data_IF_803721455636
#
_entry.id   IF_803721455636
#
_cell.length_a   1.000
_cell.length_b   1.000
_cell.length_c   1.000
_cell.angle_alpha   90.00
_cell.angle_beta   90.00
_cell.angle_gamma   90.00
#
_symmetry.space_group_name_H-M   'P 1'
#
loop_
_entity.id
_entity.type
_entity.pdbx_description
1 polymer ?
#
# COMPACT_ATOMS: atom_id res chain seq x y z
N UNK A 1 18.13 -16.65 33.56
CA UNK A 1 16.59 -17.62 32.66
C UNK A 1 17.07 -17.50 31.46
N UNK A 2 16.66 -18.75 30.97
CA UNK A 2 17.04 -19.08 29.75
C UNK A 2 16.16 -18.10 28.81
N UNK A 3 16.76 -17.52 27.73
CA UNK A 3 15.74 -16.71 26.33
C UNK A 3 15.91 -17.99 25.32
N UNK A 4 14.51 -18.30 25.10
CA UNK A 4 13.97 -19.25 24.05
C UNK A 4 13.97 -18.53 22.70
N UNK A 5 15.30 -18.31 22.11
CA UNK A 5 15.72 -18.16 20.61
C UNK A 5 14.75 -18.85 19.70
N UNK A 6 13.33 -18.68 19.26
CA UNK A 6 12.46 -19.21 18.71
C UNK A 6 13.06 -18.70 17.41
N UNK A 7 13.21 -20.10 16.38
CA UNK A 7 13.28 -20.12 14.94
C UNK A 7 13.04 -18.78 14.06
N UNK A 8 13.07 -18.32 13.68
CA UNK A 8 12.34 -17.18 12.49
C UNK A 8 11.60 -18.21 11.71
N UNK A 9 10.05 -17.85 11.01
CA UNK A 9 9.58 -18.77 10.59
C UNK A 9 10.01 -18.39 8.97
N UNK A 10 9.95 -19.75 8.16
CA UNK A 10 10.54 -19.41 6.73
C UNK A 10 9.10 -19.09 5.40
N UNK A 11 9.87 -18.81 4.65
CA UNK A 11 8.48 -18.24 3.46
C UNK A 11 8.95 -18.30 2.30
N UNK A 12 8.67 -18.83 1.36
CA UNK A 12 8.72 -19.13 0.21
C UNK A 12 8.96 -18.07 -0.57
N UNK A 13 8.22 -16.94 -0.76
CA UNK A 13 8.14 -15.67 -1.19
C UNK A 13 7.99 -14.08 -0.30
N UNK A 14 8.59 -13.39 -0.80
CA UNK A 14 8.46 -12.09 0.29
C UNK A 14 8.08 -11.06 -0.75
N UNK A 15 6.81 -10.76 -0.50
CA UNK A 15 5.87 -9.71 -1.40
C UNK A 15 6.16 -8.19 -0.53
N UNK A 16 6.31 -7.36 -1.29
CA UNK A 16 6.27 -5.79 -0.67
C UNK A 16 5.41 -5.02 -1.50
N UNK A 17 4.66 -4.76 -0.70
CA UNK A 17 3.80 -3.65 -0.80
C UNK A 17 2.36 -4.99 -1.49
N UNK A 18 1.26 -4.21 -0.50
CA UNK A 18 -0.42 -4.79 -0.32
C UNK A 18 -0.98 -4.45 -2.04
N UNK A 19 -0.62 -3.84 -2.52
CA UNK A 19 -1.50 -3.12 -3.54
C UNK A 19 -1.78 -4.25 -4.81
N UNK A 20 -2.66 -3.51 -5.84
CA UNK A 20 -2.88 -4.35 -6.99
C UNK A 20 -2.39 -5.11 -7.14
N UNK A 21 -0.78 -4.86 -7.29
CA UNK A 21 -0.24 -6.07 -8.04
C UNK A 21 0.42 -6.95 -6.72
N UNK A 22 0.66 -6.56 -5.82
CA UNK A 22 1.18 -7.59 -4.84
C UNK A 22 0.18 -7.86 -4.15
N UNK A 23 -1.17 -7.48 -3.79
CA UNK A 23 -2.22 -8.58 -3.20
C UNK A 23 -3.05 -9.86 -4.68
N UNK A 24 -2.92 -9.43 -5.38
CA UNK A 24 -2.91 -10.68 -6.48
C UNK A 24 -1.70 -11.29 -6.30
N UNK A 25 -0.67 -11.14 -6.44
CA UNK A 25 0.54 -11.76 -6.11
C UNK A 25 0.44 -12.94 -5.03
N UNK A 26 0.12 -12.12 -3.91
CA UNK A 26 -0.36 -12.91 -2.97
C UNK A 26 -1.33 -13.63 -2.94
N UNK A 27 -2.22 -13.65 -3.60
CA UNK A 27 -3.50 -14.46 -3.80
C UNK A 27 -3.27 -15.77 -4.55
N UNK A 28 -1.94 -15.13 -5.89
CA UNK A 28 -2.14 -16.48 -6.81
C UNK A 28 -1.26 -17.26 -6.08
N UNK A 29 -0.35 -17.02 -5.48
CA UNK A 29 0.77 -17.81 -4.81
C UNK A 29 -0.24 -18.67 -3.63
N UNK A 30 -0.36 -18.23 -2.71
CA UNK A 30 -0.96 -18.53 -1.89
C UNK A 30 -2.03 -19.87 -2.00
N UNK A 31 -2.64 -19.72 -3.00
CA UNK A 31 -3.73 -20.12 -3.50
C UNK A 31 -3.04 -21.69 -4.12
N UNK A 32 -1.20 -21.33 -5.04
CA UNK A 32 -0.58 -22.69 -5.56
C UNK A 32 -0.41 -23.31 -4.15
N UNK A 33 -0.32 -22.94 -3.20
CA UNK A 33 0.12 -23.78 -2.01
C UNK A 33 1.37 -23.44 -1.13
N UNK A 34 2.08 -21.81 -2.00
CA UNK A 34 2.93 -21.36 -1.31
C UNK A 34 3.04 -20.45 0.03
N UNK A 35 3.86 -20.43 0.89
CA UNK A 35 3.96 -19.71 2.38
C UNK A 35 4.32 -18.41 1.61
N UNK A 36 3.77 -17.40 1.52
CA UNK A 36 4.05 -15.46 1.14
C UNK A 36 4.47 -15.22 2.83
N UNK A 37 4.86 -14.11 3.13
CA UNK A 37 4.92 -12.88 3.31
C UNK A 37 5.32 -11.58 2.85
N UNK A 38 3.70 -10.96 2.97
CA UNK A 38 3.58 -9.61 2.67
C UNK A 38 3.86 -8.14 3.25
N UNK A 39 4.34 -7.70 3.12
CA UNK A 39 4.93 -6.36 4.04
C UNK A 39 4.41 -5.43 3.29
N UNK A 40 3.79 -4.49 4.33
CA UNK A 40 2.85 -2.91 3.40
C UNK A 40 3.59 -1.63 4.40
N UNK A 41 3.94 -0.69 3.60
CA UNK A 41 4.50 0.29 3.97
C UNK A 41 3.34 1.28 4.68
N UNK A 42 2.47 1.42 3.93
CA UNK A 42 1.21 2.12 4.22
C UNK A 42 0.18 1.69 5.15
N UNK A 43 -0.59 2.71 5.28
CA UNK A 43 -1.76 2.16 6.53
C UNK A 43 -2.58 1.09 6.23
N UNK A 44 -3.29 0.32 7.41
CA UNK A 44 -4.19 -0.50 7.07
C UNK A 44 -5.57 -0.02 6.25
N UNK A 45 -5.67 -0.61 5.84
CA UNK A 45 -6.87 -0.03 3.97
C UNK A 45 -8.33 -0.87 4.73
N UNK A 46 -9.46 -0.48 4.92
CA UNK A 46 -10.39 -0.63 4.87
C UNK A 46 -11.91 -0.74 3.61
N UNK A 47 -11.45 -1.18 2.62
CA UNK A 47 -12.35 -0.95 1.24
C UNK A 47 -13.44 -0.27 1.68
N UNK A 48 -14.21 -1.03 2.52
CA UNK A 48 -15.79 -0.32 2.92
C UNK A 48 -15.46 0.97 3.50
N UNK A 49 -14.73 1.53 4.34
CA UNK A 49 -14.62 2.62 4.83
C UNK A 49 -13.77 3.47 3.99
N UNK A 50 -12.83 3.11 3.68
CA UNK A 50 -11.58 4.18 2.91
C UNK A 50 -11.74 4.36 1.56
N UNK A 51 -12.75 3.57 0.84
CA UNK A 51 -12.72 3.93 -0.41
C UNK A 51 -14.16 4.50 -1.06
N UNK A 52 -13.69 5.90 -1.86
CA UNK A 52 -14.47 6.58 -2.29
C UNK A 52 -15.17 6.66 -3.43
N UNK A 53 -14.85 5.50 -4.24
CA UNK A 53 -14.81 5.76 -5.83
C UNK A 53 -16.56 5.73 -6.05
N UNK A 54 -17.41 5.47 -4.81
CA UNK A 54 -18.92 5.36 -5.38
C UNK A 54 -19.50 6.41 -4.19
N UNK A 55 -18.61 7.52 -3.68
CA UNK A 55 -19.37 8.74 -2.87
C UNK A 55 -19.61 9.64 -3.87
N UNK A 56 -20.56 10.53 -3.70
CA UNK A 56 -20.71 11.27 -4.63
C UNK A 56 -20.25 13.00 -4.35
N UNK A 57 -19.98 13.72 -4.93
CA UNK A 57 -19.04 14.77 -4.47
C UNK A 57 -19.67 15.80 -3.71
N UNK A 58 -20.75 15.90 -3.42
CA UNK A 58 -21.69 16.77 -2.31
C UNK A 58 -21.41 16.36 -0.99
N UNK A 59 -20.88 15.18 -0.61
CA UNK A 59 -20.57 14.12 0.36
C UNK A 59 -19.19 14.19 0.98
N UNK A 60 -18.20 14.56 0.19
CA UNK A 60 -16.71 15.27 0.65
C UNK A 60 -16.70 16.11 1.01
N UNK A 61 -16.07 16.75 2.10
CA UNK A 61 -15.99 17.75 2.64
C UNK A 61 -15.26 18.99 1.63
N UNK A 62 -14.83 18.87 0.81
CA UNK A 62 -14.15 19.82 0.06
C UNK A 62 -14.57 19.62 -1.61
N UNK A 63 -15.71 18.53 -2.36
CA UNK A 63 -16.28 18.31 -3.16
C UNK A 63 -15.16 17.40 -4.15
N UNK A 64 -14.29 16.98 -3.32
CA UNK A 64 -13.06 16.09 -4.19
C UNK A 64 -12.08 17.15 -4.43
N UNK A 65 -11.80 18.49 -4.06
CA UNK A 65 -10.94 19.61 -4.62
C UNK A 65 -9.63 19.30 -3.64
N UNK A 66 -9.84 18.33 -2.52
CA UNK A 66 -8.51 18.59 -1.67
C UNK A 66 -8.34 19.81 -0.88
N UNK A 67 -7.92 19.44 0.32
CA UNK A 67 -7.38 20.48 1.52
C UNK A 67 -7.40 21.81 0.38
N UNK A 68 -7.82 22.70 0.41
CA UNK A 68 -7.50 24.05 0.18
C UNK A 68 -7.53 24.24 -1.40
N UNK A 69 -8.45 23.37 -2.02
CA UNK A 69 -8.19 23.48 -3.27
C UNK A 69 -6.94 22.53 -4.14
N UNK A 70 -6.04 21.98 -3.10
CA UNK A 70 -5.30 21.14 -3.49
C UNK A 70 -4.90 19.30 -3.28
N UNK A 71 -5.41 18.66 -4.27
CA UNK A 71 -5.15 17.44 -4.56
C UNK A 71 -4.11 16.90 -4.06
N UNK A 72 -3.27 15.68 -3.38
CA UNK A 72 -2.44 15.43 -3.18
C UNK A 72 -1.66 14.73 -4.21
N UNK A 73 -0.64 14.74 -4.95
CA UNK A 73 0.15 14.62 -5.87
C UNK A 73 -0.51 13.79 -7.11
N UNK A 74 -1.40 14.69 -7.92
CA UNK A 74 -2.42 14.31 -8.73
C UNK A 74 -3.63 13.47 -8.85
N UNK A 75 -3.36 12.79 -7.76
CA UNK A 75 -4.91 11.92 -7.24
C UNK A 75 -6.41 12.51 -6.60
N UNK A 76 -7.35 12.71 -7.51
CA UNK A 76 -8.54 13.14 -6.46
C UNK A 76 -9.15 12.52 -5.25
N UNK A 77 -9.54 13.13 -4.44
CA UNK A 77 -9.94 12.36 -3.44
C UNK A 77 -10.82 10.64 -3.54
N UNK A 78 -11.95 11.42 -4.34
CA UNK A 78 -12.37 9.65 -4.75
C UNK A 78 -11.63 8.55 -5.43
N UNK A 79 -10.21 8.93 -5.69
CA UNK A 79 -9.76 7.59 -5.99
C UNK A 79 -9.24 6.85 -5.10
N UNK A 80 -8.98 5.41 -5.23
CA UNK A 80 -8.68 4.49 -3.86
C UNK A 80 -7.58 5.14 -3.30
N UNK A 81 -7.64 5.24 -1.60
CA UNK A 81 -7.17 6.35 -1.50
C UNK A 81 -5.53 6.03 -1.11
N UNK A 82 -4.33 6.69 -0.98
CA UNK A 82 -3.02 6.79 -0.35
C UNK A 82 -2.17 6.74 -1.27
N UNK A 83 -2.60 6.34 -2.76
CA UNK A 83 -1.05 6.90 -3.74
C UNK A 83 -0.25 7.89 -3.99
N UNK A 84 0.81 7.73 -3.25
CA UNK A 84 2.05 8.94 -3.86
C UNK A 84 3.49 8.71 -4.25
N UNK A 85 3.66 8.98 -4.89
CA UNK A 85 5.58 9.16 -5.34
C UNK A 85 6.20 9.65 -4.40
N UNK A 86 6.31 10.27 -3.58
CA UNK A 86 6.72 10.18 -2.51
C UNK A 86 5.69 10.60 -1.45
N UNK A 87 6.32 9.73 -0.34
CA UNK A 87 5.76 9.48 1.17
C UNK A 87 7.05 10.08 2.04
N UNK A 88 6.73 10.66 3.34
CA UNK A 88 7.45 11.34 4.15
C UNK A 88 8.39 10.35 4.73
N UNK A 89 9.23 9.58 5.15
CA UNK A 89 9.84 8.61 6.02
C UNK A 89 9.84 7.14 5.28
N UNK A 90 9.41 7.30 4.27
CA UNK A 90 9.40 5.79 3.36
C UNK A 90 10.21 4.72 3.79
N UNK A 91 10.25 3.87 3.91
CA UNK A 91 11.23 2.72 3.75
C UNK A 91 11.76 2.55 3.21
N UNK A 92 11.17 2.32 1.69
CA UNK A 92 12.15 1.96 0.31
C UNK A 92 13.05 2.87 -0.64
N UNK A 93 14.40 2.17 -0.77
CA UNK A 93 15.04 2.92 -1.76
C UNK A 93 15.38 1.94 -2.88
N UNK A 94 16.07 2.87 -3.86
CA UNK A 94 16.23 2.34 -5.07
C UNK A 94 17.93 2.30 -5.22
N UNK A 95 18.40 1.38 -5.74
CA UNK A 95 19.80 1.15 -5.68
C UNK A 95 20.92 2.20 -6.77
N UNK A 96 21.63 2.49 -6.51
CA UNK A 96 22.90 3.51 -6.84
C UNK A 96 22.65 3.42 -8.13
N UNK A 97 21.87 4.69 -8.90
CA UNK A 97 22.23 4.72 -10.03
C UNK A 97 20.86 4.17 -11.17
N UNK A 98 19.86 4.09 -9.92
CA UNK A 98 18.81 3.54 -10.95
C UNK A 98 17.58 4.72 -10.72
N UNK A 99 17.10 4.41 -11.65
CA UNK A 99 16.08 5.56 -12.19
C UNK A 99 14.39 5.49 -11.72
N UNK A 100 14.36 3.79 -10.85
CA UNK A 100 13.52 3.82 -10.77
C UNK A 100 12.41 4.04 -9.48
N UNK A 101 11.14 4.43 -9.37
CA UNK A 101 10.21 5.64 -8.71
C UNK A 101 9.11 3.73 -7.92
N UNK A 102 8.74 3.96 -6.67
CA UNK A 102 7.72 3.26 -6.05
C UNK A 102 6.75 4.16 -6.03
N UNK A 103 5.42 3.55 -7.17
CA UNK A 103 4.44 3.87 -6.48
C UNK A 103 3.62 3.36 -5.44
N UNK A 104 3.31 3.86 -4.46
CA UNK A 104 2.15 3.13 -3.31
C UNK A 104 1.20 3.92 -3.22
#
# INVERSE_FOLDING_TARGET
MAQVQRSPKQYDVCIIGSGAGGGMAAKVLTEGGLSCALLEAGPEVHPEKDFKMLMWPYEAPHRGAGVGGRARENFGEFLAPNGAWHIEGEPYTSAPGSDFQWFR
#
